data_IF_101682989264
#
_entry.id   IF_101682989264
#
_cell.length_a   1.000
_cell.length_b   1.000
_cell.length_c   1.000
_cell.angle_alpha   90.00
_cell.angle_beta   90.00
_cell.angle_gamma   90.00
#
_symmetry.space_group_name_H-M   'P 1'
#
loop_
_entity.id
_entity.type
_entity.pdbx_description
1 polymer ?
#
# COMPACT_ATOMS: atom_id res chain seq x y z
N UNK A 1 3.52 -13.81 -25.53
CA UNK A 1 2.10 -13.37 -25.26
C UNK A 1 1.75 -12.68 -23.54
N UNK A 2 1.95 -11.91 -23.25
CA UNK A 2 0.63 -11.03 -22.19
C UNK A 2 -0.66 -11.82 -22.45
N UNK A 3 -1.18 -12.84 -22.01
CA UNK A 3 -2.81 -12.74 -22.02
C UNK A 3 -3.09 -11.88 -21.58
N UNK A 4 -4.35 -11.21 -22.74
CA UNK A 4 -4.83 -9.34 -22.42
C UNK A 4 -6.18 -10.20 -21.30
N UNK A 5 -5.68 -9.70 -20.37
CA UNK A 5 -6.08 -9.66 -18.86
C UNK A 5 -7.95 -8.76 -19.34
N UNK A 6 -8.85 -9.19 -18.65
CA UNK A 6 -10.07 -8.08 -18.52
C UNK A 6 -9.77 -7.65 -17.24
N UNK A 7 -9.93 -6.45 -17.43
CA UNK A 7 -9.42 -5.35 -16.24
C UNK A 7 -10.59 -4.35 -16.67
N UNK A 8 -10.98 -4.04 -15.12
CA UNK A 8 -12.21 -2.59 -15.29
C UNK A 8 -11.37 -2.18 -13.76
N UNK A 9 -11.25 -0.74 -14.49
CA UNK A 9 -10.41 0.46 -13.58
C UNK A 9 -11.78 1.11 -13.04
N UNK A 10 -11.44 1.43 -11.59
CA UNK A 10 -12.13 2.43 -10.58
C UNK A 10 -11.62 3.85 -10.40
N UNK A 11 -12.08 4.48 -10.62
CA UNK A 11 -11.42 5.87 -9.86
C UNK A 11 -12.54 7.27 -9.30
N UNK A 12 -12.21 8.16 -8.38
CA UNK A 12 -12.58 9.53 -8.36
C UNK A 12 -12.25 10.46 -9.69
N UNK A 13 -11.12 10.44 -9.35
CA UNK A 13 -10.67 11.10 -10.86
C UNK A 13 -10.94 10.93 -12.17
N UNK A 14 -12.18 11.81 -12.41
CA UNK A 14 -12.25 11.87 -13.82
C UNK A 14 -11.03 11.77 -14.78
N UNK A 15 -10.32 12.56 -14.85
CA UNK A 15 -8.69 12.73 -15.86
C UNK A 15 -7.78 11.46 -15.80
N UNK A 16 -7.65 11.11 -14.29
CA UNK A 16 -7.07 9.96 -14.24
C UNK A 16 -7.88 8.36 -15.19
N UNK A 17 -9.27 8.58 -15.34
CA UNK A 17 -9.93 7.92 -15.79
C UNK A 17 -10.02 8.15 -17.60
N UNK A 18 -9.61 9.34 -17.59
CA UNK A 18 -9.72 9.82 -18.66
C UNK A 18 -8.49 9.08 -19.60
N UNK A 19 -7.53 9.29 -19.19
CA UNK A 19 -5.79 9.20 -19.50
C UNK A 19 -6.29 7.41 -19.50
N UNK A 20 -6.06 6.73 -18.58
CA UNK A 20 -6.62 5.13 -18.52
C UNK A 20 -7.19 4.73 -19.99
N UNK A 21 -8.44 5.08 -20.24
CA UNK A 21 -9.26 4.67 -21.27
C UNK A 21 -8.14 4.93 -22.65
N UNK A 22 -7.52 6.05 -23.33
CA UNK A 22 -6.85 6.76 -23.82
C UNK A 22 -5.43 5.43 -23.96
N UNK A 23 -5.14 5.14 -23.10
CA UNK A 23 -4.12 4.34 -23.01
C UNK A 23 -4.10 2.77 -23.18
N UNK A 24 -5.73 2.40 -23.19
CA UNK A 24 -6.69 0.84 -23.64
C UNK A 24 -5.43 -0.08 -22.30
N UNK A 25 -5.37 0.76 -21.02
CA UNK A 25 -4.83 -0.03 -19.74
C UNK A 25 -6.07 -1.05 -19.48
N UNK A 26 -7.54 -0.51 -19.65
CA UNK A 26 -8.98 -1.27 -18.72
C UNK A 26 -9.78 -1.33 -19.90
N UNK A 27 -10.60 -2.54 -20.14
CA UNK A 27 -11.88 -2.35 -21.32
C UNK A 27 -13.25 -1.45 -20.28
N UNK A 28 -12.78 -1.44 -19.24
CA UNK A 28 -13.94 -0.44 -18.71
C UNK A 28 -13.54 0.33 -17.44
N UNK A 29 -13.58 1.70 -17.63
CA UNK A 29 -13.48 2.60 -16.36
C UNK A 29 -14.28 3.41 -16.15
N UNK A 30 -14.58 3.13 -14.52
CA UNK A 30 -16.20 3.50 -13.95
C UNK A 30 -15.58 4.93 -13.42
N UNK A 31 -16.30 6.13 -12.95
CA UNK A 31 -16.51 6.64 -12.37
C UNK A 31 -16.76 6.63 -11.10
N UNK A 32 -16.09 7.22 -9.69
CA UNK A 32 -16.50 6.88 -8.46
C UNK A 32 -17.05 7.92 -8.04
N UNK A 33 -18.66 8.06 -6.86
CA UNK A 33 -18.59 9.29 -6.15
C UNK A 33 -18.58 8.42 -4.69
N UNK A 34 -18.83 9.14 -3.63
CA UNK A 34 -18.32 8.32 -2.45
C UNK A 34 -19.29 7.76 -1.90
N UNK A 35 -20.48 7.85 -2.54
CA UNK A 35 -21.79 6.82 -2.44
C UNK A 35 -21.88 5.55 -3.31
N UNK A 36 -20.80 5.14 -4.70
CA UNK A 36 -21.08 4.29 -5.47
C UNK A 36 -20.45 2.89 -5.26
N UNK A 37 -19.67 3.17 -4.50
CA UNK A 37 -18.26 2.54 -4.09
C UNK A 37 -18.39 0.82 -4.01
N UNK A 38 -19.48 0.94 -2.69
CA UNK A 38 -19.84 -0.44 -2.45
C UNK A 38 -21.21 -1.02 -3.00
N UNK A 39 -21.87 -0.62 -3.67
CA UNK A 39 -22.82 -1.05 -4.94
C UNK A 39 -21.91 -1.81 -6.21
N UNK A 40 -21.22 -0.64 -6.62
CA UNK A 40 -20.16 -1.72 -7.59
C UNK A 40 -19.21 -2.56 -7.20
N UNK A 41 -18.78 -2.59 -6.32
CA UNK A 41 -18.01 -3.99 -5.68
C UNK A 41 -18.93 -5.31 -5.86
N UNK A 42 -20.34 -4.81 -4.73
CA UNK A 42 -20.87 -5.52 -4.51
C UNK A 42 -21.77 -6.29 -5.91
N UNK A 43 -21.88 -5.37 -6.73
CA UNK A 43 -22.57 -6.06 -8.11
C UNK A 43 -21.40 -6.64 -9.22
N UNK A 44 -20.12 -6.17 -8.90
CA UNK A 44 -19.09 -7.01 -9.53
C UNK A 44 -19.13 -8.41 -10.19
N UNK A 45 -18.64 -8.61 -11.22
CA UNK A 45 -18.41 -9.62 -11.64
C UNK A 45 -17.11 -10.21 -11.76
N UNK A 46 -16.43 -9.08 -11.42
CA UNK A 46 -14.89 -9.50 -11.14
C UNK A 46 -14.44 -11.06 -10.23
N UNK A 47 -13.19 -11.74 -10.76
CA UNK A 47 -13.04 -12.29 -9.78
C UNK A 47 -11.51 -12.04 -8.59
N UNK A 48 -11.01 -10.93 -8.79
CA UNK A 48 -10.16 -9.98 -8.33
C UNK A 48 -10.69 -8.80 -8.05
N UNK A 49 -10.44 -8.53 -6.90
CA UNK A 49 -10.41 -6.44 -6.83
C UNK A 49 -8.97 -6.70 -6.29
N UNK A 50 -8.60 -5.03 -6.82
CA UNK A 50 -6.87 -5.04 -6.42
C UNK A 50 -7.18 -3.49 -6.04
N UNK A 51 -6.56 -3.15 -4.57
CA UNK A 51 -7.10 -2.19 -3.77
C UNK A 51 -5.10 -1.45 -3.57
N UNK A 52 -4.53 -1.11 -4.51
CA UNK A 52 -3.06 -0.39 -4.43
C UNK A 52 -2.99 0.60 -4.18
N UNK A 53 -2.21 1.38 -2.81
CA UNK A 53 -2.37 2.39 -2.44
C UNK A 53 -3.69 2.78 -2.15
N UNK A 54 -4.72 2.12 -1.65
CA UNK A 54 -6.25 2.78 -1.76
C UNK A 54 -6.61 3.09 -0.26
N UNK A 55 -6.77 1.34 0.57
CA UNK A 55 -7.51 1.16 2.09
C UNK A 55 -6.86 2.28 2.95
N UNK A 56 -5.34 2.94 3.09
CA UNK A 56 -5.52 3.88 3.61
C UNK A 56 -5.71 5.38 3.58
N UNK A 57 -6.28 5.39 2.46
CA UNK A 57 -7.05 6.86 2.01
C UNK A 57 -8.22 7.13 2.28
N UNK A 58 -9.08 5.68 2.83
CA UNK A 58 -10.70 5.46 2.90
C UNK A 58 -10.78 5.83 4.31
N UNK A 59 -11.53 6.57 4.23
CA UNK A 59 -12.25 6.91 5.95
C UNK A 59 -12.96 5.94 6.23
N UNK A 60 -13.74 4.95 5.73
CA UNK A 60 -14.30 3.63 5.85
C UNK A 60 -13.52 2.14 5.25
N UNK A 61 -12.63 1.85 5.61
CA UNK A 61 -12.23 0.65 5.06
C UNK A 61 -12.47 -0.84 5.19
N UNK A 62 -13.58 -0.70 6.14
CA UNK A 62 -14.64 -1.55 6.81
C UNK A 62 -15.47 -1.47 5.59
N UNK A 63 -16.36 -1.16 5.18
CA UNK A 63 -17.35 -0.58 4.21
C UNK A 63 -17.35 -1.51 3.10
N UNK A 64 -15.84 -0.96 2.51
CA UNK A 64 -15.15 -2.10 0.99
C UNK A 64 -15.13 -3.93 1.62
N UNK A 65 -14.67 -3.63 2.37
CA UNK A 65 -14.23 -5.11 2.60
C UNK A 65 -15.88 -5.92 3.02
N UNK A 66 -16.59 -5.46 3.61
CA UNK A 66 -18.57 -5.78 4.34
C UNK A 66 -18.56 -5.82 2.65
N UNK A 67 -18.61 -5.17 1.78
CA UNK A 67 -19.08 -5.43 0.01
C UNK A 67 -18.63 -6.39 -0.26
N UNK A 68 -17.22 -6.23 -0.50
CA UNK A 68 -16.43 -8.12 -0.79
C UNK A 68 -16.65 -8.80 -0.60
N UNK A 69 -16.98 -9.17 1.27
CA UNK A 69 -17.60 -10.33 1.62
C UNK A 69 -19.00 -10.27 0.72
N UNK A 70 -19.93 -9.43 0.48
CA UNK A 70 -21.09 -9.83 -0.10
C UNK A 70 -21.21 -10.53 -1.47
N UNK A 71 -19.72 -9.59 -1.89
CA UNK A 71 -19.71 -9.80 -3.79
C UNK A 71 -19.11 -11.24 -4.39
N UNK A 72 -19.34 -11.27 -5.47
CA UNK A 72 -18.54 -12.76 -5.96
C UNK A 72 -17.00 -12.55 -6.35
N UNK A 73 -16.28 -11.53 -5.43
CA UNK A 73 -15.33 -11.42 -5.36
C UNK A 73 -14.38 -12.02 -4.81
N UNK A 74 -13.33 -12.97 -5.41
CA UNK A 74 -12.61 -14.37 -4.73
C UNK A 74 -11.51 -13.93 -3.97
N UNK A 75 -10.87 -12.79 -4.45
CA UNK A 75 -9.42 -13.00 -3.94
C UNK A 75 -9.43 -11.19 -4.22
N UNK A 76 -9.14 -10.61 -3.24
CA UNK A 76 -8.67 -9.09 -2.82
C UNK A 76 -6.94 -8.95 -2.45
N UNK A 77 -6.46 -7.96 -3.55
CA UNK A 77 -5.20 -7.99 -3.36
C UNK A 77 -5.11 -6.54 -3.31
N UNK A 78 -4.21 -6.22 -1.94
CA UNK A 78 -4.07 -4.16 -1.25
C UNK A 78 -2.57 -4.54 -1.09
N UNK A 79 -2.39 -3.34 -0.95
CA UNK A 79 -1.22 -2.91 0.00
C UNK A 79 -1.34 -1.77 0.84
N UNK A 80 -0.64 -1.45 1.96
CA UNK A 80 -0.89 -0.52 3.13
C UNK A 80 0.78 -0.13 3.97
N UNK A 81 0.60 0.87 3.95
CA UNK A 81 1.55 1.85 5.18
C UNK A 81 1.31 1.12 6.45
N UNK A 82 2.67 0.72 6.84
CA UNK A 82 2.14 0.00 8.51
C UNK A 82 2.96 1.02 9.51
N UNK A 83 2.82 0.71 10.93
CA UNK A 83 3.09 1.43 11.82
C UNK A 83 4.69 0.40 12.02
N UNK A 84 5.56 1.67 11.74
CA UNK A 84 6.90 0.74 11.57
C UNK A 84 7.94 2.08 12.03
N UNK A 85 8.95 2.02 11.97
CA UNK A 85 10.61 2.49 12.50
C UNK A 85 10.48 3.81 11.27
N UNK A 86 10.08 4.02 10.38
CA UNK A 86 10.02 5.04 9.42
C UNK A 86 8.70 6.11 10.00
N UNK A 87 8.09 5.71 10.85
CA UNK A 87 6.93 6.34 11.47
C UNK A 87 7.77 7.18 12.58
N UNK A 88 8.51 6.89 13.60
CA UNK A 88 9.63 7.53 14.15
C UNK A 88 10.55 8.25 13.92
N UNK A 89 11.14 7.83 12.74
CA UNK A 89 12.20 8.57 11.93
C UNK A 89 11.23 9.97 11.27
N UNK A 90 10.12 10.08 10.61
CA UNK A 90 9.46 11.01 10.39
C UNK A 90 9.21 12.20 11.76
N UNK A 91 8.76 11.32 12.89
CA UNK A 91 8.62 12.25 14.19
C UNK A 91 9.69 12.99 14.39
N UNK A 92 10.89 12.73 14.45
CA UNK A 92 11.94 13.10 14.81
C UNK A 92 12.73 14.44 13.76
N UNK A 93 12.69 13.88 12.71
CA UNK A 93 13.37 14.43 11.12
C UNK A 93 11.80 15.79 11.10
N UNK A 94 11.02 16.28 11.70
CA UNK A 94 9.93 17.07 11.35
C UNK A 94 10.04 17.97 9.77
N UNK A 95 11.68 18.62 10.19
CA UNK A 95 11.75 19.29 8.64
C UNK A 95 11.96 18.54 7.21
N UNK A 96 11.59 17.26 7.28
CA UNK A 96 11.63 16.29 5.89
C UNK A 96 9.94 15.96 6.15
N UNK A 97 9.94 16.12 4.59
CA UNK A 97 8.77 15.82 4.35
C UNK A 97 8.44 14.26 4.78
N UNK A 98 7.22 13.79 5.45
CA UNK A 98 6.71 12.47 5.55
C UNK A 98 6.16 11.51 4.45
N UNK A 99 6.75 10.49 4.23
CA UNK A 99 6.01 9.50 3.20
C UNK A 99 4.67 8.99 3.99
N UNK A 100 4.79 8.32 5.48
CA UNK A 100 4.06 7.67 5.82
C UNK A 100 2.95 8.71 6.42
N UNK A 101 3.56 9.46 7.54
CA UNK A 101 2.45 10.22 8.25
C UNK A 101 2.12 11.49 7.12
N UNK A 102 1.88 11.37 5.94
CA UNK A 102 1.41 12.36 4.70
C UNK A 102 0.12 12.82 5.19
N UNK A 103 -0.35 14.26 4.71
CA UNK A 103 -2.09 14.34 4.98
C UNK A 103 -2.74 13.50 4.96
N UNK A 104 -2.66 12.72 3.70
CA UNK A 104 -3.61 12.17 3.27
C UNK A 104 -4.00 10.39 3.79
N UNK A 105 -3.18 9.91 4.22
CA UNK A 105 -3.09 8.76 4.89
C UNK A 105 -3.96 8.47 6.26
N UNK A 106 -5.27 8.26 5.66
CA UNK A 106 -6.15 8.24 7.15
C UNK A 106 -6.13 7.13 8.69
N UNK A 107 -5.53 5.88 8.30
CA UNK A 107 -4.92 4.87 8.45
C UNK A 107 -3.79 4.57 7.98
N UNK A 108 -2.87 3.87 9.03
CA UNK A 108 -2.18 2.92 9.45
C UNK A 108 -2.34 1.59 10.04
N UNK A 109 -1.66 0.52 9.34
CA UNK A 109 -1.75 -0.99 9.81
C UNK A 109 -0.97 -1.51 10.33
N UNK A 110 -0.81 -2.02 11.06
CA UNK A 110 0.37 -3.21 11.73
C UNK A 110 -0.55 -4.97 11.35
N UNK A 111 0.20 -5.74 11.20
CA UNK A 111 0.23 -7.36 11.00
C UNK A 111 -1.21 -7.68 11.75
N UNK A 112 -1.52 -7.18 13.45
CA UNK A 112 -2.42 -7.34 14.38
C UNK A 112 -3.76 -6.84 13.69
N UNK A 113 -3.56 -5.44 13.44
CA UNK A 113 -4.84 -5.16 12.25
C UNK A 113 -5.04 -5.65 11.19
N UNK A 114 -4.51 -6.33 10.13
CA UNK A 114 -4.87 -6.81 9.16
C UNK A 114 -5.05 -8.59 9.57
N UNK A 115 -4.63 -9.19 10.68
CA UNK A 115 -4.99 -10.22 11.41
C UNK A 115 -6.46 -10.20 11.63
N UNK A 116 -6.99 -9.16 12.26
CA UNK A 116 -7.99 -8.66 12.34
C UNK A 116 -9.03 -8.41 11.87
N UNK A 117 -9.06 -7.63 10.47
CA UNK A 117 -9.78 -7.32 9.71
C UNK A 117 -10.17 -8.70 8.79
N UNK A 118 -9.04 -9.71 8.34
CA UNK A 118 -8.97 -11.11 7.80
C UNK A 118 -10.28 -11.81 8.64
N UNK A 119 -10.08 -11.90 10.14
CA UNK A 119 -11.30 -12.84 10.81
C UNK A 119 -12.13 -11.91 11.07
N UNK A 120 -12.42 -10.66 11.09
CA UNK A 120 -13.60 -10.08 10.91
C UNK A 120 -14.66 -10.02 9.94
N UNK A 121 -14.19 -10.39 8.62
CA UNK A 121 -15.20 -10.43 7.51
C UNK A 121 -14.80 -11.89 6.78
N UNK A 122 -14.41 -13.08 7.66
CA UNK A 122 -14.07 -14.48 6.80
C UNK A 122 -13.37 -14.72 5.46
N UNK A 123 -12.27 -13.73 5.53
CA UNK A 123 -10.84 -13.38 4.66
C UNK A 123 -9.99 -14.77 5.39
N UNK A 124 -9.28 -15.71 4.34
CA UNK A 124 -8.28 -16.22 4.32
C UNK A 124 -7.12 -15.21 3.53
N UNK A 125 -6.18 -14.96 4.82
CA UNK A 125 -4.77 -14.39 3.88
C UNK A 125 -3.61 -15.97 3.41
N UNK A 126 -3.73 -15.63 2.53
CA UNK A 126 -3.15 -16.87 1.08
C UNK A 126 -1.71 -16.42 0.56
N UNK A 127 -1.57 -14.78 0.74
CA UNK A 127 0.02 -14.80 0.24
C UNK A 127 0.45 -13.38 1.13
N UNK A 128 1.29 -12.65 1.29
CA UNK A 128 2.09 -11.86 2.23
C UNK A 128 3.15 -11.33 1.79
N UNK A 129 3.61 -10.29 1.29
CA UNK A 129 5.38 -10.01 1.42
C UNK A 129 5.35 -8.26 1.89
N UNK A 130 6.31 -8.28 2.89
CA UNK A 130 6.26 -7.86 4.02
C UNK A 130 7.87 -7.09 3.29
N UNK A 131 7.94 -5.14 3.27
CA UNK A 131 9.28 -4.89 2.60
C UNK A 131 8.74 -3.48 3.21
N UNK A 132 10.32 -2.67 2.78
CA UNK A 132 10.18 -0.97 2.96
C UNK A 132 11.08 -0.29 2.68
N UNK A 133 11.28 0.64 2.73
CA UNK A 133 12.71 1.94 2.71
C UNK A 133 12.96 2.34 4.19
N UNK A 134 12.75 1.98 5.17
CA UNK A 134 12.89 2.49 6.83
C UNK A 134 13.94 2.78 6.80
N UNK A 135 15.11 1.80 6.20
CA UNK A 135 16.52 2.22 6.48
C UNK A 135 17.22 3.34 5.11
N UNK A 136 16.37 3.45 4.54
CA UNK A 136 16.99 4.47 3.52
C UNK A 136 16.44 5.65 4.14
N UNK A 137 14.84 5.65 4.33
CA UNK A 137 14.49 6.68 5.02
C UNK A 137 15.21 6.90 6.31
N UNK A 138 16.01 6.31 7.21
CA UNK A 138 16.92 6.63 7.53
C UNK A 138 18.13 7.37 7.69
N UNK A 139 18.69 6.89 6.41
CA UNK A 139 20.11 8.03 5.67
C UNK A 139 19.25 9.02 4.96
N UNK A 140 18.21 9.16 4.45
CA UNK A 140 18.08 10.50 4.03
C UNK A 140 17.73 11.47 4.92
N UNK A 141 17.29 11.10 5.78
CA UNK A 141 16.69 11.86 7.06
C UNK A 141 18.04 12.41 7.60
N UNK A 142 18.71 11.61 8.28
CA UNK A 142 20.30 12.18 8.21
C UNK A 142 21.05 13.33 7.41
N UNK A 143 21.16 12.73 6.33
CA UNK A 143 21.91 13.34 5.12
C UNK A 143 21.33 15.00 4.91
N UNK A 144 19.60 15.15 4.82
CA UNK A 144 19.40 16.30 4.91
C UNK A 144 19.02 16.99 5.71
N UNK A 145 19.27 16.57 7.33
CA UNK A 145 19.30 17.15 8.40
C UNK A 145 20.71 17.75 8.75
N UNK A 146 21.81 16.93 8.34
CA UNK A 146 23.15 16.94 9.13
C UNK A 146 23.64 18.60 8.37
N UNK A 147 24.32 19.51 9.03
CA UNK A 147 24.53 20.72 8.73
C UNK A 147 25.94 20.56 8.59
N UNK A 148 26.42 19.46 7.74
CA UNK A 148 28.05 19.49 7.53
C UNK A 148 28.11 20.77 6.15
N UNK A 149 29.29 21.33 6.05
CA UNK A 149 30.11 22.11 5.64
C UNK A 149 30.14 21.79 4.01
N UNK A 150 30.68 20.34 4.37
CA UNK A 150 30.73 19.36 2.87
C UNK A 150 29.60 18.42 2.78
N UNK A 151 28.72 18.41 2.63
CA UNK A 151 27.58 17.97 1.80
C UNK A 151 28.08 16.50 0.99
N UNK A 152 28.38 16.90 0.24
CA UNK A 152 29.04 15.85 -1.04
C UNK A 152 29.67 14.83 -0.60
N UNK A 153 31.02 15.27 0.27
CA UNK A 153 31.86 14.24 0.67
C UNK A 153 31.22 13.08 1.95
N UNK A 154 30.31 14.13 2.36
CA UNK A 154 28.95 13.03 3.23
C UNK A 154 28.53 11.78 2.73
N UNK A 155 27.53 12.60 1.81
CA UNK A 155 27.15 11.41 1.45
C UNK A 155 28.07 10.52 0.24
N UNK A 156 29.31 10.53 -0.23
CA UNK A 156 30.36 9.84 -0.91
C UNK A 156 30.79 8.53 0.16
N UNK A 157 30.88 9.08 1.61
CA UNK A 157 31.66 8.27 2.85
C UNK A 157 30.33 7.69 2.75
N UNK A 158 28.79 7.43 2.97
CA UNK A 158 27.92 7.44 3.07
C UNK A 158 27.64 5.88 1.97
N UNK A 159 27.60 6.49 0.73
CA UNK A 159 27.73 5.41 -0.64
C UNK A 159 28.73 4.34 -0.69
N UNK A 160 29.93 4.74 0.12
CA UNK A 160 31.27 3.94 0.04
C UNK A 160 31.27 2.89 1.41
N UNK A 161 30.43 3.82 2.22
CA UNK A 161 31.04 2.52 3.55
C UNK A 161 29.28 1.72 3.67
N UNK A 162 28.37 2.04 3.65
CA UNK A 162 27.64 1.76 4.01
C UNK A 162 26.38 1.52 3.42
N UNK A 163 25.91 2.45 1.83
CA UNK A 163 25.12 1.15 0.77
C UNK A 163 24.64 -0.10 0.49
N UNK A 164 25.96 -0.77 0.59
CA UNK A 164 25.84 -1.95 0.67
C UNK A 164 25.37 -2.56 1.45
N UNK A 165 25.41 -2.25 2.50
CA UNK A 165 24.93 -2.73 4.08
C UNK A 165 22.86 -2.29 3.94
N UNK A 166 22.56 -1.30 3.26
CA UNK A 166 20.77 -1.12 3.67
C UNK A 166 20.45 -2.44 3.13
N UNK A 167 20.31 -2.82 2.38
CA UNK A 167 19.35 -3.94 1.84
C UNK A 167 19.86 -4.77 2.49
N UNK A 168 20.53 -5.27 3.73
CA UNK A 168 20.85 -6.20 4.24
C UNK A 168 19.95 -5.58 5.85
N UNK A 169 20.06 -4.54 6.08
CA UNK A 169 19.43 -3.92 7.66
C UNK A 169 18.25 -3.68 7.20
N UNK A 170 17.79 -3.54 5.89
CA UNK A 170 16.17 -3.24 5.76
C UNK A 170 15.68 -4.78 5.96
N UNK A 171 16.13 -5.53 5.55
CA UNK A 171 15.47 -7.69 5.06
C UNK A 171 15.85 -7.82 6.22
N UNK A 172 16.00 -7.61 7.42
CA UNK A 172 16.00 -7.55 9.24
C UNK A 172 14.90 -7.23 9.55
N UNK A 173 14.56 -5.88 8.91
CA UNK A 173 12.80 -5.25 9.55
C UNK A 173 11.88 -6.07 8.63
N UNK A 174 11.98 -6.41 7.25
CA UNK A 174 11.21 -7.06 6.36
C UNK A 174 10.78 -8.27 7.13
N UNK A 175 12.23 -9.57 7.23
CA UNK A 175 11.77 -10.53 8.13
C UNK A 175 10.94 -10.85 9.58
N UNK A 176 11.17 -9.45 10.18
CA UNK A 176 11.01 -9.44 11.13
C UNK A 176 9.39 -8.59 11.39
N UNK A 177 9.07 -8.45 10.05
CA UNK A 177 7.40 -7.46 9.88
C UNK A 177 7.33 -6.50 10.47
N UNK A 178 8.49 -5.41 10.46
CA UNK A 178 8.56 -3.93 11.50
C UNK A 178 8.92 -2.92 10.22
N UNK A 179 8.59 -3.65 8.96
CA UNK A 179 9.03 -2.90 7.83
C UNK A 179 7.41 -1.78 7.74
N UNK A 180 7.85 -0.81 6.55
CA UNK A 180 7.21 0.24 6.35
C UNK A 180 5.83 -0.36 5.89
N UNK A 181 6.05 -1.47 4.59
CA UNK A 181 4.96 -1.58 3.98
C UNK A 181 4.90 -2.78 3.80
N UNK A 182 3.32 -3.59 3.17
CA UNK A 182 2.93 -5.16 3.28
C UNK A 182 2.10 -5.37 2.07
N UNK A 183 2.30 -5.91 0.85
CA UNK A 183 1.47 -6.45 0.01
C UNK A 183 0.38 -8.00 0.64
N UNK A 184 -0.86 -7.56 0.38
CA UNK A 184 -1.68 -8.84 1.25
C UNK A 184 -2.04 -9.27 0.28
N UNK A 185 -2.57 -10.80 -0.21
CA UNK A 185 -3.25 -11.19 -0.77
C UNK A 185 -4.55 -12.02 -0.07
N UNK A 186 -6.29 -11.88 -0.02
CA UNK A 186 -7.03 -12.47 1.16
C UNK A 186 -7.72 -13.12 0.11
N UNK A 187 -8.00 -14.61 0.40
CA UNK A 187 -9.24 -14.96 0.09
C UNK A 187 -10.48 -15.22 0.76
N UNK A 188 -11.57 -14.74 -0.33
CA UNK A 188 -12.75 -15.01 0.16
C UNK A 188 -13.79 -16.11 1.23
N UNK A 189 -13.45 -16.31 2.08
CA UNK A 189 -14.07 -17.95 2.56
C UNK A 189 -16.01 -17.67 2.33
N UNK A 190 -16.53 -16.73 1.99
CA UNK A 190 -17.42 -16.84 2.05
C UNK A 190 -18.20 -17.31 0.96
N UNK A 191 -17.63 -17.17 -0.13
CA UNK A 191 -17.83 -17.90 -1.57
C UNK A 191 -17.37 -19.67 -1.17
N UNK A 192 -18.41 -20.28 -0.47
CA UNK A 192 -18.42 -21.67 -0.56
C UNK A 192 -18.51 -22.33 -2.01
N UNK A 193 -17.79 -23.20 -2.94
CA UNK A 193 -17.72 -23.56 -4.21
C UNK A 193 -18.84 -25.12 -3.89
#
# INVERSE_FOLDING_TARGET
ELKKIKAQGIDVNKALLKEAKKNLVFNEAIHLDENNICPIIEKSNCKVLSLISTLEHLQEPNKILKAVKKSNIKYVFFNVPLLSFSIFIENVFQKIYPRTLNASHTHLYSEKSINYLARKFNFEIIGEWWFGADIHDLFRSVLLSANFKNKKEFQNYINEHFYEHIDKMQNVLDKGKSCSEVHIVLKNKNLIN
#
